data_IF_388218516800
#
_entry.id   IF_388218516800
#
_cell.length_a   1.000
_cell.length_b   1.000
_cell.length_c   1.000
_cell.angle_alpha   90.00
_cell.angle_beta   90.00
_cell.angle_gamma   90.00
#
_symmetry.space_group_name_H-M   'P 1'
#
loop_
_entity.id
_entity.type
_entity.pdbx_description
1 polymer ?
#
# COMPACT_ATOMS: atom_id res chain seq x y z
N UNK A 1 34.35 -24.96 14.13
CA UNK A 1 33.22 -25.02 13.36
C UNK A 1 32.02 -24.86 14.24
N UNK A 2 31.30 -23.65 14.53
CA UNK A 2 30.00 -23.68 15.95
C UNK A 2 28.99 -24.92 15.64
N UNK A 3 28.96 -25.35 17.04
CA UNK A 3 27.60 -26.14 16.56
C UNK A 3 26.53 -25.66 16.35
N UNK A 4 25.13 -26.56 16.32
CA UNK A 4 24.24 -26.27 16.49
C UNK A 4 23.34 -25.54 18.03
N UNK A 5 24.08 -26.50 18.64
CA UNK A 5 23.63 -26.10 19.88
C UNK A 5 24.78 -24.94 20.75
N UNK A 6 25.88 -24.00 19.76
CA UNK A 6 26.39 -23.01 20.68
C UNK A 6 25.17 -22.02 20.26
N UNK A 7 25.54 -20.88 20.94
CA UNK A 7 24.86 -19.60 21.27
C UNK A 7 25.56 -18.89 20.32
N UNK A 8 24.97 -17.79 19.00
CA UNK A 8 25.72 -17.26 18.02
C UNK A 8 24.86 -15.95 18.13
N UNK A 9 26.07 -14.66 18.34
CA UNK A 9 25.21 -13.40 18.51
C UNK A 9 24.92 -13.31 16.70
N UNK A 10 23.90 -12.56 16.68
CA UNK A 10 23.21 -11.75 15.36
C UNK A 10 24.48 -10.89 15.14
N UNK A 11 24.75 -10.93 13.66
CA UNK A 11 25.69 -10.51 12.67
C UNK A 11 25.59 -8.75 13.51
N UNK A 12 24.70 -8.15 13.35
CA UNK A 12 24.03 -6.88 13.46
C UNK A 12 24.09 -6.18 15.24
N UNK A 13 24.54 -7.26 16.21
CA UNK A 13 24.12 -7.41 17.49
C UNK A 13 24.74 -5.79 18.06
N UNK A 14 26.08 -5.20 17.52
CA UNK A 14 26.67 -4.36 17.93
C UNK A 14 26.55 -3.10 17.30
N UNK A 15 26.44 -3.43 16.23
CA UNK A 15 25.92 -2.26 15.88
C UNK A 15 24.92 -1.41 16.24
N UNK A 16 23.78 -2.47 16.31
CA UNK A 16 22.83 -1.76 17.25
C UNK A 16 22.90 -1.76 18.51
N UNK A 17 23.36 -2.11 19.65
CA UNK A 17 23.68 -2.04 20.93
C UNK A 17 24.87 -0.71 20.63
N UNK A 18 25.60 -0.20 19.76
CA UNK A 18 26.51 0.80 20.11
C UNK A 18 25.18 2.03 19.48
N UNK A 19 24.54 1.95 18.54
CA UNK A 19 23.51 2.75 17.76
C UNK A 19 24.10 3.22 16.90
N UNK A 20 25.12 2.27 16.33
CA UNK A 20 25.43 2.59 15.10
C UNK A 20 25.41 1.91 13.92
N UNK A 21 23.99 1.33 13.81
CA UNK A 21 23.27 0.50 12.71
C UNK A 21 22.55 1.73 11.88
N UNK A 22 22.50 1.34 10.53
CA UNK A 22 21.94 2.47 9.86
C UNK A 22 21.02 1.89 9.76
N UNK A 23 19.70 2.56 9.16
CA UNK A 23 18.55 2.38 8.97
C UNK A 23 18.22 3.06 6.94
N UNK A 24 17.41 2.44 6.75
CA UNK A 24 16.87 3.39 5.42
C UNK A 24 17.03 4.77 5.57
N UNK A 25 16.26 5.41 6.80
CA UNK A 25 16.06 6.85 7.02
C UNK A 25 17.56 7.77 7.67
N UNK A 26 18.40 6.65 7.09
CA UNK A 26 19.64 7.34 8.11
C UNK A 26 20.98 7.91 6.75
N UNK A 27 20.47 6.81 5.62
CA UNK A 27 21.72 7.08 4.30
C UNK A 27 20.98 8.74 3.50
N UNK A 28 22.13 8.84 3.21
CA UNK A 28 22.76 10.42 3.35
C UNK A 28 23.56 10.25 2.06
N UNK A 29 23.05 10.98 0.80
CA UNK A 29 23.71 10.98 -0.44
C UNK A 29 23.38 12.36 -1.21
N UNK A 30 24.16 13.20 -1.47
CA UNK A 30 24.08 14.33 -1.95
C UNK A 30 23.43 14.33 -3.63
N UNK A 31 23.42 13.07 -4.15
CA UNK A 31 22.99 12.67 -5.34
C UNK A 31 21.16 12.04 -5.23
N UNK A 32 20.98 12.28 -3.95
CA UNK A 32 19.80 11.53 -3.40
C UNK A 32 18.52 12.17 -3.81
N UNK A 33 17.87 12.11 -4.69
CA UNK A 33 16.11 12.47 -4.72
C UNK A 33 15.50 12.34 -3.28
N UNK A 34 14.85 13.41 -2.82
CA UNK A 34 13.34 13.23 -1.91
C UNK A 34 12.31 12.81 -2.42
N UNK A 35 11.48 11.73 -2.59
CA UNK A 35 10.62 11.91 -3.42
C UNK A 35 9.19 11.38 -2.28
N UNK A 36 7.76 12.26 -2.81
CA UNK A 36 6.73 12.42 -2.38
C UNK A 36 5.44 11.37 -3.16
N UNK A 37 4.73 10.86 -2.61
CA UNK A 37 3.17 10.59 -3.35
C UNK A 37 2.35 11.38 -3.34
N UNK A 38 1.89 12.02 -4.39
CA UNK A 38 0.54 12.46 -4.80
C UNK A 38 -0.56 11.04 -4.42
N UNK A 39 -1.34 11.32 -3.82
CA UNK A 39 -2.29 10.64 -3.25
C UNK A 39 -4.00 11.04 -3.45
N UNK A 40 -4.60 10.17 -3.47
CA UNK A 40 -6.10 10.30 -3.57
C UNK A 40 -7.22 10.61 -1.95
N UNK A 41 -7.66 11.89 -2.61
CA UNK A 41 -8.11 12.04 -0.92
C UNK A 41 -9.90 11.33 -1.18
N UNK A 42 -9.95 11.04 -2.35
CA UNK A 42 -11.52 10.70 -2.66
C UNK A 42 -11.72 8.83 -2.26
N UNK A 43 -12.49 8.38 -1.98
CA UNK A 43 -12.40 6.64 -1.71
C UNK A 43 -12.71 6.18 -2.85
N UNK A 44 -14.02 6.74 -3.96
CA UNK A 44 -13.83 6.35 -5.57
C UNK A 44 -13.80 7.30 -6.06
N UNK A 45 -13.32 7.82 -6.92
CA UNK A 45 -13.41 9.06 -7.81
C UNK A 45 -13.25 8.55 -9.18
N UNK A 46 -13.37 9.06 -10.28
CA UNK A 46 -12.31 9.53 -11.34
C UNK A 46 -11.63 10.73 -11.32
N UNK A 47 -10.42 10.49 -11.60
CA UNK A 47 -9.40 11.43 -11.95
C UNK A 47 -9.56 12.00 -13.29
N UNK A 48 -10.37 13.68 -13.14
CA UNK A 48 -10.42 14.63 -14.63
C UNK A 48 -9.11 14.94 -14.64
N UNK A 49 -8.54 15.50 -13.82
CA UNK A 49 -7.31 16.47 -14.25
C UNK A 49 -6.71 16.25 -12.99
N UNK A 50 -5.17 16.08 -13.04
CA UNK A 50 -4.06 16.48 -11.93
C UNK A 50 -3.58 18.24 -12.34
N UNK A 51 -3.45 19.10 -11.75
CA UNK A 51 -3.61 20.36 -12.11
C UNK A 51 -2.02 20.80 -11.58
N UNK A 52 -0.78 20.27 -12.28
CA UNK A 52 0.40 20.46 -11.80
C UNK A 52 1.22 21.62 -11.45
N UNK A 53 1.92 22.28 -10.41
CA UNK A 53 2.35 23.52 -10.79
C UNK A 53 3.68 23.43 -11.39
N UNK A 54 3.66 24.79 -11.97
CA UNK A 54 5.56 24.83 -12.87
C UNK A 54 6.44 24.11 -11.36
N UNK A 55 6.89 23.22 -12.23
CA UNK A 55 8.31 23.18 -11.33
C UNK A 55 9.11 23.52 -11.19
N UNK A 56 10.41 24.02 -10.66
CA UNK A 56 11.48 24.31 -10.41
C UNK A 56 12.52 23.24 -11.13
N UNK A 57 13.95 23.64 -11.97
CA UNK A 57 14.97 23.23 -12.26
C UNK A 57 15.40 21.82 -11.20
N UNK A 58 15.09 20.82 -12.02
CA UNK A 58 15.54 19.64 -11.14
C UNK A 58 14.65 19.12 -9.92
N UNK A 59 13.54 19.53 -10.33
CA UNK A 59 11.86 18.84 -9.91
C UNK A 59 11.45 18.03 -10.89
N UNK A 60 10.88 17.35 -10.79
CA UNK A 60 9.96 15.96 -11.37
C UNK A 60 8.66 15.47 -10.51
N UNK A 61 7.48 15.56 -12.02
CA UNK A 61 6.52 14.70 -11.66
C UNK A 61 6.53 13.91 -12.06
N UNK A 62 5.53 12.78 -12.06
CA UNK A 62 5.72 11.60 -12.84
C UNK A 62 4.41 10.68 -11.99
N UNK A 63 3.67 10.15 -13.28
CA UNK A 63 2.13 9.65 -13.48
C UNK A 63 2.20 7.85 -13.88
N UNK A 64 0.90 7.29 -14.06
CA UNK A 64 0.88 6.27 -14.55
C UNK A 64 1.42 6.18 -15.99
N UNK A 65 1.44 7.54 -17.09
CA UNK A 65 2.07 7.63 -18.17
C UNK A 65 3.30 7.65 -18.54
N UNK A 66 4.21 7.80 -17.06
CA UNK A 66 6.09 8.18 -17.23
C UNK A 66 6.14 6.16 -16.71
N UNK A 67 5.33 5.53 -16.43
CA UNK A 67 6.29 4.06 -16.16
C UNK A 67 6.22 3.19 -17.37
N UNK A 68 7.45 2.71 -17.44
CA UNK A 68 8.18 2.26 -18.93
C UNK A 68 7.50 1.23 -19.06
N UNK A 69 7.01 0.26 -18.27
CA UNK A 69 6.61 -1.21 -18.26
C UNK A 69 4.75 -1.40 -18.19
N UNK A 70 4.45 -2.11 -17.99
CA UNK A 70 3.27 -2.65 -16.90
C UNK A 70 2.62 -1.49 -15.63
N UNK A 71 2.35 -0.75 -15.57
CA UNK A 71 1.54 0.14 -14.24
C UNK A 71 0.81 -0.88 -13.83
N UNK A 72 1.40 -2.18 -12.95
CA UNK A 72 0.48 -2.56 -12.60
C UNK A 72 1.80 -3.75 -11.48
N UNK A 73 1.16 -3.88 -10.25
CA UNK A 73 1.64 -4.65 -9.46
C UNK A 73 1.29 -6.18 -9.12
N UNK A 74 1.76 -6.74 -10.65
CA UNK A 74 1.13 -8.15 -10.16
C UNK A 74 1.48 -9.55 -9.34
N UNK A 75 0.65 -9.22 -8.28
CA UNK A 75 0.79 -10.11 -7.09
C UNK A 75 0.01 -11.68 -6.84
N UNK A 76 -0.88 -11.04 -7.23
CA UNK A 76 -2.30 -12.42 -7.38
C UNK A 76 -3.33 -12.09 -8.31
N UNK A 77 -4.10 -11.18 -8.67
CA UNK A 77 -4.46 -10.70 -9.95
C UNK A 77 -3.80 -9.08 -10.16
N UNK A 78 -4.42 -8.40 -11.02
CA UNK A 78 -4.16 -7.56 -12.03
C UNK A 78 -4.68 -6.37 -11.94
N UNK A 79 -5.14 -5.96 -10.52
CA UNK A 79 -5.44 -5.36 -9.95
C UNK A 79 -4.88 -3.73 -9.29
N UNK A 80 -3.53 -3.99 -8.82
CA UNK A 80 -2.95 -2.81 -8.13
C UNK A 80 -2.16 -2.29 -9.09
N UNK A 81 -2.83 -1.38 -9.65
CA UNK A 81 -1.51 -0.03 -10.29
C UNK A 81 -0.75 0.59 -9.83
N UNK A 82 0.48 0.86 -9.84
CA UNK A 82 1.50 1.36 -9.62
C UNK A 82 1.22 3.05 -9.24
N UNK A 83 0.53 3.46 -9.87
CA UNK A 83 -0.15 4.95 -10.29
C UNK A 83 -1.51 4.16 -10.85
N UNK A 84 -2.65 5.25 -10.08
CA UNK A 84 -3.66 4.92 -10.29
C UNK A 84 -4.13 5.44 -11.87
N UNK A 85 -4.98 5.22 -12.62
CA UNK A 85 -4.86 5.51 -14.30
C UNK A 85 -5.51 6.52 -14.31
N UNK A 86 -6.81 5.81 -14.80
CA UNK A 86 -8.45 6.94 -14.71
C UNK A 86 -9.19 6.99 -13.43
N UNK A 87 -9.36 5.83 -12.54
CA UNK A 87 -10.16 5.82 -11.30
C UNK A 87 -9.08 5.10 -10.17
N UNK A 88 -9.56 6.12 -9.05
CA UNK A 88 -9.14 5.76 -7.79
C UNK A 88 -10.21 4.83 -7.34
N UNK A 89 -10.04 3.97 -6.39
CA UNK A 89 -10.44 3.21 -5.89
C UNK A 89 -10.20 2.81 -4.19
N UNK A 90 -9.48 3.72 -3.74
CA UNK A 90 -9.90 4.19 -2.25
C UNK A 90 -8.84 5.21 -1.97
N UNK A 91 -9.06 5.74 -0.52
CA UNK A 91 -8.18 6.65 0.03
C UNK A 91 -6.69 6.78 0.36
N UNK A 92 -6.02 7.34 -0.32
CA UNK A 92 -4.82 7.16 -0.18
C UNK A 92 -4.03 6.16 -1.31
N UNK A 93 -4.78 6.07 -2.20
CA UNK A 93 -4.37 5.36 -3.38
C UNK A 93 -3.12 6.43 -4.24
N UNK A 94 -2.21 6.04 -4.92
CA UNK A 94 -1.11 6.56 -5.44
C UNK A 94 -1.84 7.16 -6.71
N UNK A 95 -1.83 8.54 -7.06
CA UNK A 95 -1.92 8.81 -8.22
C UNK A 95 -0.64 9.59 -8.99
N UNK A 96 0.59 9.64 -8.50
CA UNK A 96 1.65 10.13 -9.27
C UNK A 96 2.46 10.48 -7.67
N UNK A 97 3.96 10.36 -8.49
CA UNK A 97 5.22 11.22 -7.56
C UNK A 97 5.32 12.39 -7.69
N UNK A 98 5.66 13.36 -6.75
CA UNK A 98 6.97 14.73 -6.83
C UNK A 98 8.22 14.12 -6.13
N UNK A 99 9.57 14.21 -6.87
CA UNK A 99 10.42 14.17 -6.59
C UNK A 99 11.68 15.29 -6.99
N UNK A 100 12.70 15.53 -5.87
CA UNK A 100 13.86 16.65 -6.55
C UNK A 100 14.49 16.70 -4.86
N UNK A 101 15.41 17.58 -5.22
CA UNK A 101 16.36 17.75 -4.31
C UNK A 101 16.27 18.08 -2.55
N UNK A 102 15.29 18.78 -2.67
CA UNK A 102 14.87 19.70 -1.55
C UNK A 102 13.65 18.84 -0.64
N UNK A 103 13.08 18.02 0.41
CA UNK A 103 12.29 17.82 1.23
C UNK A 103 11.09 18.69 0.84
N UNK A 104 11.52 20.26 1.53
CA UNK A 104 10.59 21.35 1.59
C UNK A 104 9.75 21.56 0.20
N UNK A 105 10.63 21.77 -0.83
CA UNK A 105 9.88 21.93 -2.08
C UNK A 105 9.07 21.33 -2.41
N UNK A 106 9.14 19.95 -2.72
CA UNK A 106 8.40 18.68 -2.85
C UNK A 106 7.31 18.71 -2.23
N UNK A 107 7.01 18.75 -0.59
CA UNK A 107 5.92 18.74 0.18
C UNK A 107 5.24 20.00 -0.49
N UNK A 108 6.44 21.55 -0.83
CA UNK A 108 5.16 22.47 -1.54
C UNK A 108 4.38 22.48 -2.78
N UNK A 109 5.02 21.63 -3.68
CA UNK A 109 4.70 21.18 -4.58
C UNK A 109 3.60 20.18 -4.89
N UNK A 110 3.35 19.67 -3.47
CA UNK A 110 2.36 18.31 -3.42
C UNK A 110 1.20 19.21 -2.71
N UNK A 111 1.41 20.27 -2.34
CA UNK A 111 -0.24 20.93 -0.97
C UNK A 111 0.11 22.36 -2.70
N UNK A 112 0.50 22.44 -3.34
CA UNK A 112 -0.49 23.44 -4.39
C UNK A 112 -0.84 22.50 -5.39
N UNK A 113 -0.69 21.36 -5.87
CA UNK A 113 -1.18 20.54 -6.92
C UNK A 113 -2.98 20.55 -6.27
N UNK A 114 -3.27 20.49 -7.03
CA UNK A 114 -5.20 20.41 -7.32
C UNK A 114 -5.17 18.67 -8.20
N UNK A 115 -5.73 18.15 -7.82
CA UNK A 115 -6.91 17.23 -8.66
C UNK A 115 -8.24 17.30 -8.68
N UNK A 116 -8.67 17.16 -9.89
CA UNK A 116 -9.72 17.49 -9.90
C UNK A 116 -10.96 15.84 -10.43
N UNK A 117 -11.83 15.67 -9.18
CA UNK A 117 -12.46 14.65 -9.23
C UNK A 117 -14.06 14.40 -9.76
N UNK A 118 -14.09 13.60 -10.11
CA UNK A 118 -15.77 13.27 -10.41
C UNK A 118 -15.79 12.16 -9.68
N UNK A 119 -16.63 12.20 -8.24
CA UNK A 119 -16.89 11.17 -7.30
C UNK A 119 -17.50 9.73 -7.84
N UNK A 120 -17.55 8.82 -7.40
CA UNK A 120 -18.14 7.58 -7.95
C UNK A 120 -18.37 6.98 -6.19
N UNK A 121 -19.41 6.34 -6.56
CA UNK A 121 -19.85 5.40 -5.12
C UNK A 121 -19.02 4.48 -4.98
N UNK A 122 -18.43 4.67 -3.69
CA UNK A 122 -17.74 3.21 -3.01
C UNK A 122 -18.46 2.83 -2.57
N UNK A 123 -18.12 1.16 -2.12
CA UNK A 123 -18.68 0.23 -1.89
C UNK A 123 -17.38 -0.18 -0.62
N UNK A 124 -18.52 0.57 0.51
CA UNK A 124 -17.23 0.17 1.96
C UNK A 124 -18.03 -0.73 2.94
N UNK A 125 -18.95 -1.65 2.47
CA UNK A 125 -19.28 -3.16 3.00
C UNK A 125 -19.08 -4.24 2.31
N UNK A 126 -18.49 -5.35 2.98
CA UNK A 126 -18.36 -6.12 2.50
C UNK A 126 -19.67 -7.12 1.86
N UNK A 127 -20.37 -7.01 2.64
CA UNK A 127 -21.72 -7.66 2.53
C UNK A 127 -22.42 -7.54 1.39
N UNK A 128 -21.66 -5.59 0.59
CA UNK A 128 -22.52 -5.26 -0.44
C UNK A 128 -21.79 -5.42 -1.63
N UNK A 129 -20.72 -6.27 -1.46
CA UNK A 129 -19.82 -6.40 -2.61
C UNK A 129 -20.34 -7.81 -3.35
N UNK A 130 -19.99 -7.43 -4.79
CA UNK A 130 -20.52 -8.03 -5.91
C UNK A 130 -18.82 -8.87 -6.56
N UNK A 131 -18.09 -8.58 -5.89
CA UNK A 131 -16.62 -8.38 -6.24
C UNK A 131 -16.23 -9.63 -5.53
N UNK A 132 -15.92 -10.77 -6.28
CA UNK A 132 -14.82 -11.68 -4.96
C UNK A 132 -13.68 -12.00 -5.90
N UNK A 133 -12.77 -12.12 -5.11
CA UNK A 133 -11.28 -12.38 -5.08
C UNK A 133 -11.06 -13.86 -5.84
N UNK A 134 -11.44 -14.15 -5.03
CA UNK A 134 -11.69 -16.06 -5.27
C UNK A 134 -13.13 -16.47 -4.56
N UNK A 135 -13.54 -17.85 -5.56
CA UNK A 135 -14.55 -18.44 -5.47
C UNK A 135 -13.99 -19.79 -4.96
N UNK A 136 -14.43 -20.42 -3.96
CA UNK A 136 -13.75 -21.71 -3.21
C UNK A 136 -14.95 -22.77 -2.82
N UNK A 137 -15.58 -23.47 -3.57
CA UNK A 137 -16.54 -24.29 -2.75
C UNK A 137 -16.30 -25.82 -2.82
N UNK A 138 -16.63 -26.30 -1.26
CA UNK A 138 -15.73 -27.54 -0.84
C UNK A 138 -17.15 -28.19 0.21
N UNK A 139 -17.66 -29.33 -0.51
CA UNK A 139 -18.54 -30.51 0.08
C UNK A 139 -18.20 -31.44 0.63
N UNK A 140 -18.50 -31.77 2.08
CA UNK A 140 -18.38 -32.98 2.44
C UNK A 140 -19.76 -33.50 2.85
N UNK A 141 -20.50 -34.95 2.51
CA UNK A 141 -21.25 -35.29 3.24
C UNK A 141 -23.06 -34.43 3.16
N UNK A 142 -24.04 -34.63 4.32
CA UNK A 142 -24.90 -34.15 4.01
C UNK A 142 -25.37 -32.89 4.87
N UNK A 143 -24.85 -31.37 4.77
CA UNK A 143 -25.27 -30.39 5.79
C UNK A 143 -26.48 -30.25 6.51
N UNK A 144 -27.14 -30.35 5.48
CA UNK A 144 -28.44 -30.03 5.75
C UNK A 144 -29.38 -31.10 7.11
N UNK A 145 -28.97 -32.43 6.32
CA UNK A 145 -29.18 -33.90 7.25
C UNK A 145 -28.58 -33.42 8.86
N UNK A 146 -27.26 -33.43 8.41
CA UNK A 146 -26.79 -33.22 9.69
C UNK A 146 -26.81 -31.73 10.41
N UNK A 147 -27.72 -30.74 10.63
CA UNK A 147 -28.59 -29.67 10.98
C UNK A 147 -29.82 -30.33 11.29
N UNK A 148 -30.57 -31.05 10.68
CA UNK A 148 -31.56 -31.88 11.21
C UNK A 148 -31.43 -32.72 12.03
N UNK A 149 -30.54 -33.64 12.69
CA UNK A 149 -30.32 -34.46 13.39
C UNK A 149 -29.29 -34.40 14.78
N UNK A 150 -28.80 -32.64 14.41
CA UNK A 150 -28.00 -32.45 15.95
C UNK A 150 -28.68 -32.26 16.75
N UNK A 151 -28.19 -32.60 17.87
CA UNK A 151 -29.27 -32.77 19.53
C UNK A 151 -28.94 -31.15 19.72
N UNK A 152 -28.09 -30.32 18.86
CA UNK A 152 -27.77 -28.97 19.57
C UNK A 152 -26.72 -28.41 18.05
N UNK A 153 -27.63 -27.11 18.12
CA UNK A 153 -26.95 -25.80 16.85
C UNK A 153 -26.32 -24.89 17.80
N UNK A 154 -25.02 -24.69 17.85
CA UNK A 154 -24.56 -23.03 18.10
C UNK A 154 -23.76 -22.33 16.83
N UNK A 155 -24.61 -20.88 17.31
CA UNK A 155 -24.71 -19.95 16.07
C UNK A 155 -23.66 -18.95 16.75
N UNK A 156 -22.66 -17.94 16.25
CA UNK A 156 -22.00 -17.08 16.88
C UNK A 156 -21.18 -16.47 15.60
N UNK A 157 -21.27 -15.24 15.71
CA UNK A 157 -20.38 -14.28 14.74
C UNK A 157 -19.38 -13.54 15.58
N UNK A 158 -18.23 -14.12 15.14
CA UNK A 158 -16.68 -12.91 15.43
C UNK A 158 -16.04 -11.98 14.89
N UNK A 159 -15.80 -11.24 15.31
CA UNK A 159 -15.36 -10.18 14.86
C UNK A 159 -13.64 -9.66 15.24
N UNK A 160 -13.17 -9.67 14.46
CA UNK A 160 -11.43 -9.01 14.57
C UNK A 160 -11.03 -7.91 13.87
N UNK A 161 -10.93 -7.11 14.74
CA UNK A 161 -10.11 -5.65 14.00
C UNK A 161 -9.13 -5.44 13.37
N UNK A 162 -9.07 -4.26 12.38
CA UNK A 162 -7.48 -4.21 11.86
C UNK A 162 -6.21 -4.40 12.75
N UNK A 163 -5.27 -5.04 12.20
CA UNK A 163 -3.66 -5.08 12.55
C UNK A 163 -2.70 -4.77 11.57
N UNK A 164 -2.48 -3.45 12.52
CA UNK A 164 -1.11 -2.97 11.69
C UNK A 164 0.51 -3.35 12.00
N UNK A 165 1.34 -3.74 11.59
CA UNK A 165 2.54 -3.92 12.42
C UNK A 165 3.23 -2.68 12.77
N UNK A 166 3.10 -1.69 11.63
CA UNK A 166 4.07 -0.84 12.07
C UNK A 166 5.56 -0.58 12.46
N UNK A 167 6.33 -1.02 11.29
CA UNK A 167 7.95 -0.98 11.42
C UNK A 167 8.18 -0.05 11.83
N UNK A 168 9.39 -0.22 12.72
CA UNK A 168 10.63 0.68 13.21
C UNK A 168 11.21 1.24 11.99
N UNK A 169 11.42 0.76 11.02
CA UNK A 169 11.99 0.66 9.59
C UNK A 169 11.38 0.23 8.68
N UNK A 170 11.10 1.65 7.46
CA UNK A 170 10.29 1.07 6.58
C UNK A 170 11.02 0.23 5.46
N UNK A 171 10.15 -0.19 4.71
CA UNK A 171 10.68 -0.74 3.49
C UNK A 171 11.45 -0.07 2.31
N UNK A 172 12.48 -0.47 1.73
CA UNK A 172 13.33 -0.07 0.85
C UNK A 172 14.02 -0.69 -0.27
N UNK A 173 14.22 -0.17 -1.42
CA UNK A 173 14.92 -1.29 -2.49
C UNK A 173 16.26 -0.24 -2.72
#
# INVERSE_FOLDING_TARGET
MATISESVRKRDHLAKLSGTALYVGDYRDDDILVGKMLRSSKAKARVIEVKVPTLPDGYYYVDAKDVPGDNNVNIIKDDTPVFARETVEYIGEPIGMFCGPDKLVVEQLLRDTEVVYEELEPVLDIDTSDVFFFEYEYKKGDIAKAFAEADRVIEETFETGYQEQVYLETQAM
#
